data_IF_085835725759
#
_entry.id   IF_085835725759
#
_cell.length_a   1.000
_cell.length_b   1.000
_cell.length_c   1.000
_cell.angle_alpha   90.00
_cell.angle_beta   90.00
_cell.angle_gamma   90.00
#
_symmetry.space_group_name_H-M   'P 1'
#
loop_
_entity.id
_entity.type
_entity.pdbx_description
1 polymer ?
#
# COMPACT_ATOMS: atom_id res chain seq x y z
N UNK A 1 2.28 -0.48 12.67
CA UNK A 1 2.96 -1.86 12.58
C UNK A 1 4.56 -2.09 12.91
N UNK A 2 5.58 -1.38 12.45
CA UNK A 2 6.87 -1.81 12.50
C UNK A 2 7.73 -1.72 13.64
N UNK A 3 6.79 -0.24 14.41
CA UNK A 3 6.99 -0.49 15.88
C UNK A 3 6.71 -1.47 17.16
N UNK A 4 5.71 -1.78 17.09
CA UNK A 4 5.08 -3.04 17.42
C UNK A 4 5.96 -4.45 16.94
N UNK A 5 6.30 -4.68 15.85
CA UNK A 5 7.56 -5.26 15.43
C UNK A 5 8.65 -5.48 16.11
N UNK A 6 9.45 -4.37 16.42
CA UNK A 6 10.69 -4.30 16.60
C UNK A 6 11.37 -3.52 15.42
N UNK A 7 10.93 -3.55 14.02
CA UNK A 7 11.51 -3.16 12.69
C UNK A 7 12.17 -1.66 12.79
N UNK A 8 13.07 -1.88 12.40
CA UNK A 8 14.00 -0.26 12.03
C UNK A 8 12.92 -0.05 11.02
N UNK A 9 12.90 1.35 10.91
CA UNK A 9 11.82 2.26 10.10
C UNK A 9 12.86 3.10 9.51
N UNK A 10 13.22 2.84 8.08
CA UNK A 10 13.82 3.12 7.31
C UNK A 10 13.31 2.14 5.59
N UNK A 11 14.35 2.58 4.62
CA UNK A 11 14.36 2.11 3.06
C UNK A 11 15.39 0.79 3.56
N UNK A 12 15.07 0.01 4.38
CA UNK A 12 15.85 -0.99 4.57
C UNK A 12 15.47 -2.24 4.12
N UNK A 13 16.42 -3.44 3.72
CA UNK A 13 16.38 -4.87 3.05
C UNK A 13 15.07 -5.67 4.15
N UNK A 14 14.26 -5.89 3.90
CA UNK A 14 12.97 -7.17 4.82
C UNK A 14 12.12 -6.16 5.46
N UNK A 15 11.88 -4.97 4.77
CA UNK A 15 11.02 -4.47 5.63
C UNK A 15 9.70 -4.60 6.11
N UNK A 16 9.12 -6.14 5.27
CA UNK A 16 7.88 -6.00 5.39
C UNK A 16 8.06 -7.73 7.09
N UNK A 17 6.95 -7.20 8.01
CA UNK A 17 6.79 -8.19 9.06
C UNK A 17 5.94 -9.65 8.95
N UNK A 18 5.77 -9.54 7.63
CA UNK A 18 5.08 -11.06 7.09
C UNK A 18 6.09 -11.94 6.67
N UNK A 19 7.16 -11.19 5.47
CA UNK A 19 8.06 -11.86 4.88
C UNK A 19 9.05 -11.34 4.79
N UNK A 20 9.98 -12.05 4.39
CA UNK A 20 11.27 -11.72 3.92
C UNK A 20 11.78 -11.13 2.50
N UNK A 21 10.46 -9.92 2.30
CA UNK A 21 10.78 -9.36 1.40
C UNK A 21 11.91 -8.22 1.06
N UNK A 22 12.53 -8.81 -0.13
CA UNK A 22 13.95 -7.73 -0.54
C UNK A 22 13.34 -6.76 -0.93
N UNK A 23 13.33 -5.68 -0.61
CA UNK A 23 13.20 -4.53 -1.13
C UNK A 23 14.19 -3.66 -2.15
N UNK A 24 15.51 -4.79 -2.10
CA UNK A 24 16.62 -4.08 -2.74
C UNK A 24 16.70 -4.75 -4.31
N UNK A 25 15.56 -6.44 -4.23
CA UNK A 25 16.01 -6.92 -5.49
C UNK A 25 15.20 -6.37 -6.59
N UNK A 26 15.32 -5.46 -7.03
CA UNK A 26 14.85 -4.34 -8.08
C UNK A 26 14.02 -5.50 -9.05
N UNK A 27 15.31 -6.67 -10.00
CA UNK A 27 14.84 -7.33 -10.95
C UNK A 27 14.14 -8.24 -10.85
N UNK A 28 13.53 -8.86 -9.54
CA UNK A 28 12.06 -9.91 -8.89
C UNK A 28 11.25 -9.20 -8.17
N UNK A 29 11.21 -7.81 -8.52
CA UNK A 29 9.99 -7.33 -7.65
C UNK A 29 8.95 -7.51 -8.39
N UNK A 30 8.66 -7.67 -9.96
CA UNK A 30 7.11 -7.92 -9.94
C UNK A 30 7.31 -9.36 -10.95
N UNK A 31 8.52 -10.50 -10.47
CA UNK A 31 8.45 -11.50 -11.08
C UNK A 31 8.37 -12.72 -9.85
N UNK A 32 8.92 -12.26 -8.51
CA UNK A 32 8.33 -12.59 -7.57
C UNK A 32 7.62 -12.70 -6.82
N UNK A 33 6.25 -13.32 -6.45
CA UNK A 33 5.11 -13.30 -5.77
C UNK A 33 5.20 -13.64 -4.62
N UNK A 34 5.75 -15.04 -4.01
CA UNK A 34 5.95 -15.47 -3.05
C UNK A 34 7.79 -15.43 -2.31
N UNK A 35 7.63 -14.37 -1.44
CA UNK A 35 8.86 -14.50 -0.27
C UNK A 35 8.79 -15.51 1.03
N UNK A 36 9.90 -15.79 1.32
CA UNK A 36 10.07 -16.76 2.18
C UNK A 36 9.41 -16.16 3.62
N UNK A 37 7.86 -16.81 4.19
CA UNK A 37 7.54 -16.29 5.48
C UNK A 37 8.44 -15.62 6.66
N UNK A 38 8.39 -14.73 7.18
CA UNK A 38 9.33 -14.48 8.16
C UNK A 38 9.21 -15.11 9.60
N UNK A 39 10.08 -15.96 10.34
CA UNK A 39 9.68 -16.54 11.56
C UNK A 39 10.15 -16.37 12.32
N UNK A 40 11.75 -15.28 12.30
CA UNK A 40 12.72 -14.60 13.81
C UNK A 40 12.04 -12.96 13.52
N UNK A 41 12.34 -12.38 14.32
CA UNK A 41 12.30 -11.17 15.00
C UNK A 41 12.68 -10.78 16.02
N UNK A 42 14.29 -11.62 15.96
CA UNK A 42 15.70 -11.43 17.10
C UNK A 42 16.12 -9.94 16.40
N UNK A 43 16.59 -9.31 16.85
CA UNK A 43 17.23 -7.97 17.06
C UNK A 43 18.73 -8.12 16.27
N UNK A 44 18.58 -7.32 15.45
CA UNK A 44 19.98 -7.92 14.72
C UNK A 44 20.29 -8.45 13.66
N UNK A 45 18.99 -9.26 13.28
CA UNK A 45 18.58 -10.05 12.00
C UNK A 45 17.39 -9.52 11.36
N UNK A 46 17.41 -9.35 9.84
CA UNK A 46 16.89 -9.01 9.10
C UNK A 46 15.70 -7.99 9.30
N UNK A 47 16.26 -6.78 9.78
CA UNK A 47 15.57 -5.51 9.89
C UNK A 47 15.11 -5.32 11.49
N UNK A 48 14.67 -6.24 12.31
CA UNK A 48 14.19 -6.36 13.96
C UNK A 48 15.96 -5.31 14.49
N UNK A 49 15.14 -4.48 14.59
CA UNK A 49 16.33 -3.66 15.87
C UNK A 49 16.22 -3.74 17.68
N UNK A 50 14.27 -3.71 17.39
CA UNK A 50 14.03 -3.74 18.97
C UNK A 50 13.68 -4.91 18.99
N UNK A 51 12.99 -5.53 20.48
CA UNK A 51 12.07 -6.78 20.90
C UNK A 51 10.91 -6.18 20.58
N UNK A 52 10.53 -7.29 20.22
CA UNK A 52 8.88 -7.34 20.10
C UNK A 52 8.04 -6.87 21.06
N UNK A 53 6.82 -5.61 21.01
CA UNK A 53 6.09 -5.00 22.04
C UNK A 53 5.02 -5.67 22.02
N UNK A 54 4.64 -6.94 20.63
CA UNK A 54 3.32 -7.60 20.68
C UNK A 54 3.79 -8.72 19.80
N UNK A 55 3.16 -9.86 20.16
CA UNK A 55 2.76 -11.26 19.50
C UNK A 55 2.49 -10.86 18.04
N UNK A 56 3.43 -11.89 16.98
CA UNK A 56 2.74 -11.40 15.64
C UNK A 56 1.54 -11.62 15.26
N UNK A 57 1.09 -12.84 15.91
CA UNK A 57 -0.22 -13.58 15.76
C UNK A 57 -1.07 -12.24 16.19
N UNK A 58 -1.24 -11.58 17.29
CA UNK A 58 -2.23 -10.82 18.02
C UNK A 58 -2.15 -9.66 17.30
N UNK A 59 -1.82 -9.59 15.88
CA UNK A 59 -1.60 -8.39 15.40
C UNK A 59 -2.27 -7.99 14.01
N UNK A 60 -3.58 -7.40 14.24
CA UNK A 60 -4.30 -7.31 13.37
C UNK A 60 -4.14 -6.11 12.63
N UNK A 61 -4.04 -6.28 11.04
CA UNK A 61 -3.78 -5.92 9.99
C UNK A 61 -4.73 -5.00 9.56
N UNK A 62 -5.31 -4.00 9.44
CA UNK A 62 -6.93 -3.80 9.02
C UNK A 62 -6.75 -3.19 7.40
N UNK A 63 -7.16 -4.31 6.46
CA UNK A 63 -7.52 -4.05 5.47
C UNK A 63 -7.60 -2.74 4.16
N UNK A 64 -8.47 -2.21 5.32
CA UNK A 64 -8.77 -0.95 4.83
C UNK A 64 -7.65 0.48 4.84
N UNK A 65 -6.65 0.26 5.40
CA UNK A 65 -5.22 1.25 5.51
C UNK A 65 -4.56 0.86 4.29
N UNK A 66 -4.70 -0.75 3.62
CA UNK A 66 -3.74 -1.05 3.29
C UNK A 66 -4.27 -0.62 1.51
N UNK A 67 -5.98 -0.84 1.33
CA UNK A 67 -6.47 -0.69 0.01
C UNK A 67 -6.17 1.02 -0.03
N UNK A 68 -6.55 2.40 1.19
CA UNK A 68 -6.03 3.60 0.82
C UNK A 68 -4.65 3.54 0.40
N UNK A 69 -3.39 3.26 1.08
CA UNK A 69 -2.50 3.09 0.36
C UNK A 69 -2.47 2.47 -1.23
N UNK A 70 -2.75 2.25 -1.40
CA UNK A 70 -2.96 1.41 -2.91
C UNK A 70 -3.65 2.22 -3.91
N UNK A 71 -4.94 2.96 -3.30
CA UNK A 71 -5.67 3.65 -4.34
C UNK A 71 -4.90 5.28 -3.89
N UNK A 72 -4.17 5.55 -3.17
CA UNK A 72 -3.57 6.68 -3.28
C UNK A 72 -2.06 6.64 -4.52
N UNK A 73 -1.03 5.23 -4.31
CA UNK A 73 -0.32 5.37 -5.46
C UNK A 73 -0.92 4.63 -6.44
N UNK A 74 -2.03 4.12 -7.02
CA UNK A 74 -2.83 4.31 -8.42
C UNK A 74 -2.55 5.80 -8.64
N UNK A 75 -3.57 6.28 -8.15
CA UNK A 75 -4.06 7.92 -8.41
C UNK A 75 -3.12 8.41 -8.64
N UNK A 76 -2.12 8.63 -7.52
CA UNK A 76 -0.31 9.04 -8.30
C UNK A 76 0.23 8.94 -9.26
N UNK A 77 -0.12 7.64 -9.81
CA UNK A 77 1.19 6.94 -11.31
C UNK A 77 -0.09 7.53 -12.14
N UNK A 78 -1.34 7.57 -12.40
CA UNK A 78 -2.41 7.78 -13.57
C UNK A 78 -1.86 9.19 -14.22
N UNK A 79 -1.65 8.93 -15.36
CA UNK A 79 -1.77 10.32 -16.32
C UNK A 79 -3.12 11.48 -15.63
N UNK A 80 -2.47 12.91 -15.33
CA UNK A 80 -3.25 13.57 -14.48
C UNK A 80 -4.08 14.57 -16.31
N UNK A 81 -4.19 14.02 -17.72
CA UNK A 81 -4.59 14.40 -18.65
C UNK A 81 -5.43 13.46 -19.25
N UNK A 82 -5.36 12.27 -18.82
CA UNK A 82 -5.73 10.87 -19.36
C UNK A 82 -7.18 11.06 -18.68
N UNK A 83 -7.67 10.09 -19.53
CA UNK A 83 -9.23 9.64 -19.45
C UNK A 83 -9.62 9.69 -18.05
N UNK A 84 -9.17 8.44 -17.54
CA UNK A 84 -9.48 7.92 -16.24
C UNK A 84 -9.02 8.75 -14.99
N UNK A 85 -8.19 9.91 -15.00
CA UNK A 85 -8.26 10.88 -14.02
C UNK A 85 -9.36 12.24 -14.23
N UNK A 86 -9.58 12.37 -15.54
CA UNK A 86 -11.10 13.04 -15.95
C UNK A 86 -11.70 12.46 -15.31
N UNK A 87 -11.97 11.56 -15.26
CA UNK A 87 -13.72 10.42 -14.66
C UNK A 87 -13.25 10.59 -13.36
N UNK A 88 -12.24 10.67 -12.65
CA UNK A 88 -12.30 10.73 -11.46
C UNK A 88 -12.62 12.23 -10.73
N UNK A 89 -12.43 13.30 -11.41
CA UNK A 89 -12.93 14.51 -11.38
C UNK A 89 -14.50 14.54 -11.64
N UNK A 90 -15.31 14.05 -12.22
CA UNK A 90 -16.57 14.04 -12.88
C UNK A 90 -17.30 13.36 -11.84
N UNK A 91 -17.12 12.00 -11.17
CA UNK A 91 -17.12 11.30 -10.54
C UNK A 91 -17.23 11.99 -8.82
N UNK A 92 -15.71 12.67 -8.58
CA UNK A 92 -16.00 13.46 -7.29
C UNK A 92 -16.24 14.68 -7.58
N UNK A 93 -17.39 15.23 -7.36
CA UNK A 93 -17.10 16.96 -7.98
C UNK A 93 -16.79 17.67 -6.88
N UNK A 94 -17.27 17.02 -5.66
CA UNK A 94 -17.17 17.76 -4.31
C UNK A 94 -15.57 17.91 -4.17
N UNK A 95 -14.75 16.66 -3.95
CA UNK A 95 -13.27 17.06 -4.21
C UNK A 95 -12.97 17.71 -5.17
N UNK A 96 -11.71 18.42 -4.05
CA UNK A 96 -10.53 19.55 -4.43
C UNK A 96 -9.71 19.01 -5.34
N UNK A 97 -9.35 19.76 -6.88
CA UNK A 97 -8.30 18.77 -7.47
C UNK A 97 -6.87 18.37 -6.78
N UNK A 98 -6.71 19.05 -5.58
CA UNK A 98 -5.46 18.63 -5.00
C UNK A 98 -6.24 17.11 -4.26
N UNK A 99 -6.75 17.86 -3.48
CA UNK A 99 -7.24 15.61 -3.24
C UNK A 99 -7.09 14.42 -4.30
N UNK A 100 -7.88 14.59 -5.49
CA UNK A 100 -7.76 13.96 -6.07
C UNK A 100 -6.32 13.67 -6.54
N UNK A 101 -5.37 14.38 -6.92
CA UNK A 101 -3.98 14.60 -7.56
C UNK A 101 -3.39 13.81 -6.34
N UNK A 102 -3.80 13.73 -5.10
CA UNK A 102 -3.03 13.30 -4.29
C UNK A 102 -3.70 11.89 -3.17
N UNK A 103 -4.51 11.38 -4.08
CA UNK A 103 -5.30 10.01 -4.09
C UNK A 103 -5.96 10.13 -2.96
N UNK A 104 -6.20 10.84 -2.20
CA UNK A 104 -7.20 11.24 -0.73
C UNK A 104 -8.75 10.91 -1.32
N UNK A 105 -8.61 9.40 -0.59
CA UNK A 105 -10.41 9.47 -0.47
C UNK A 105 -10.65 8.54 0.39
N UNK A 106 -12.09 8.94 0.82
CA UNK A 106 -12.65 7.95 1.73
C UNK A 106 -13.29 6.38 1.36
N UNK A 107 -13.02 5.83 2.02
CA UNK A 107 -13.30 3.68 2.42
C UNK A 107 -14.13 3.59 1.27
N UNK A 108 -15.39 4.70 1.74
CA UNK A 108 -16.20 4.45 0.65
C UNK A 108 -16.88 5.03 -0.24
N UNK A 109 -15.95 6.07 -0.86
CA UNK A 109 -15.70 6.71 -2.46
C UNK A 109 -14.96 5.53 -3.08
N UNK A 110 -13.84 4.44 -2.24
CA UNK A 110 -13.10 3.57 -2.95
C UNK A 110 -13.91 2.39 -3.33
N UNK A 111 -14.75 2.32 -2.36
CA UNK A 111 -15.75 1.08 -3.18
C UNK A 111 -16.79 1.46 -4.05
N UNK A 112 -17.26 2.32 -4.12
CA UNK A 112 -18.27 3.38 -4.96
C UNK A 112 -16.83 3.26 -6.46
N UNK A 113 -15.80 3.26 -6.00
CA UNK A 113 -15.40 3.76 -7.41
C UNK A 113 -14.32 1.96 -8.50
N UNK A 114 -14.24 1.62 -7.70
CA UNK A 114 -14.02 0.16 -7.86
C UNK A 114 -15.32 -1.17 -8.41
N UNK A 115 -16.63 -0.57 -7.96
CA UNK A 115 -17.85 -1.08 -8.71
C UNK A 115 -18.02 -0.75 -9.78
N UNK A 116 -17.83 0.68 -10.06
CA UNK A 116 -17.66 1.41 -11.49
C UNK A 116 -17.40 0.82 -12.49
N UNK A 117 -18.25 -0.14 -13.38
CA UNK A 117 -17.57 -0.61 -14.56
C UNK A 117 -17.08 0.73 -15.87
N UNK A 118 -17.55 2.11 -15.51
CA UNK A 118 -17.12 3.02 -16.38
C UNK A 118 -15.65 3.33 -16.25
N UNK A 119 -15.31 3.44 -14.79
CA UNK A 119 -14.19 3.62 -14.33
C UNK A 119 -12.70 2.67 -14.72
N UNK A 120 -13.18 1.19 -15.03
CA UNK A 120 -12.20 0.40 -15.68
C UNK A 120 -12.38 0.49 -17.19
N UNK A 121 -13.53 1.11 -17.59
CA UNK A 121 -13.72 1.82 -18.99
C UNK A 121 -12.84 2.11 -19.43
N UNK A 122 -12.74 3.44 -18.77
CA UNK A 122 -11.51 4.82 -18.87
C UNK A 122 -10.42 4.47 -18.12
N UNK A 123 -10.18 3.58 -17.67
CA UNK A 123 -8.72 3.06 -17.27
C UNK A 123 -8.09 2.22 -18.18
N UNK A 124 -8.53 1.61 -19.29
CA UNK A 124 -8.00 0.96 -20.31
C UNK A 124 -7.14 1.80 -21.22
#
# INVERSE_FOLDING_TARGET
>A
MSFLMGLQLRYTKYCCFLCLWDSRAIALHYIKIDWPQRASFKPGEMNAKHPLLAEPHKIIVPPLHIKLGLVKNLVKAMDKNGPAFKYLHEKFPRLSVAKIKEGVFMGTRIKQLFRDSKFETSSK
#
